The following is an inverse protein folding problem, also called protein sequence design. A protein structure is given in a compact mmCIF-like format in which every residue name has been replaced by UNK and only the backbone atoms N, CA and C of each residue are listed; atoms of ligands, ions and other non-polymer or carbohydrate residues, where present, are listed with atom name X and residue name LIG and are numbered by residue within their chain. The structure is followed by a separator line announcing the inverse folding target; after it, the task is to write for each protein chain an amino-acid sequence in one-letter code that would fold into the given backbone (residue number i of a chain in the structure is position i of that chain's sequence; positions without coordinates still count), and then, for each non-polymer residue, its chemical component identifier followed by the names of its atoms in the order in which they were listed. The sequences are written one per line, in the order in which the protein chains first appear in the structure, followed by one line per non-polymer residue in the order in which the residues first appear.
data_IF_945062180747
#
_entry.id   IF_945062180747
#
_cell.length_a   1.000
_cell.length_b   1.000
_cell.length_c   1.000
_cell.angle_alpha   90.00
_cell.angle_beta   90.00
_cell.angle_gamma   90.00
#
_symmetry.space_group_name_H-M   'P 1'
#
loop_
_entity.id
_entity.type
_entity.pdbx_description
1 polymer ?
#
# COMPACT_ATOMS: atom_id res chain seq x y z
N UNK A 1 1.05 -46.79 -55.04
CA UNK A 1 1.90 -45.97 -52.92
C UNK A 1 1.73 -44.27 -54.17
N UNK A 2 0.42 -43.75 -54.05
CA UNK A 2 0.86 -42.13 -54.50
C UNK A 2 1.03 -41.76 -53.27
N UNK A 3 1.90 -40.71 -52.86
CA UNK A 3 1.26 -39.90 -52.28
C UNK A 3 0.89 -38.24 -52.48
N UNK A 4 0.10 -37.91 -51.34
CA UNK A 4 -0.76 -36.66 -51.49
C UNK A 4 0.39 -35.58 -50.86
N UNK A 5 0.06 -34.84 -51.50
CA UNK A 5 1.10 -33.10 -50.90
C UNK A 5 -0.02 -32.47 -50.54
N UNK A 6 -0.10 -32.17 -49.40
CA UNK A 6 -0.80 -31.16 -48.64
C UNK A 6 -0.33 -29.56 -49.09
N UNK A 7 -1.00 -28.95 -49.86
CA UNK A 7 -0.59 -27.54 -49.85
C UNK A 7 -1.13 -26.39 -48.79
N UNK A 8 -1.14 -26.48 -47.13
CA UNK A 8 -1.33 -25.55 -46.19
C UNK A 8 -1.32 -24.35 -47.05
N UNK A 9 -2.15 -23.43 -46.91
CA UNK A 9 -1.70 -21.60 -47.78
C UNK A 9 -1.95 -21.16 -46.11
N UNK A 10 -0.70 -20.15 -45.81
CA UNK A 10 -1.13 -19.05 -44.87
C UNK A 10 -1.17 -18.28 -45.13
N UNK A 11 -2.78 -17.84 -44.50
CA UNK A 11 -3.17 -16.37 -44.33
C UNK A 11 -2.18 -15.43 -43.99
N UNK A 12 -1.49 -14.32 -44.20
CA UNK A 12 -0.56 -13.32 -43.22
C UNK A 12 -2.14 -13.03 -43.09
N UNK A 13 -2.11 -12.58 -41.77
CA UNK A 13 -3.04 -11.52 -41.11
C UNK A 13 -1.93 -10.36 -40.64
N UNK A 14 -2.31 -8.89 -41.37
CA UNK A 14 -1.85 -7.94 -41.37
C UNK A 14 -2.27 -7.23 -39.72
N UNK A 15 -1.69 -7.88 -38.76
CA UNK A 15 -2.48 -6.83 -37.55
C UNK A 15 -1.78 -6.21 -37.20
N UNK A 16 -2.48 -4.32 -38.02
CA UNK A 16 -2.23 -2.97 -37.40
C UNK A 16 -2.10 -3.35 -36.24
N UNK A 17 -0.67 -3.25 -35.58
CA UNK A 17 0.10 -2.98 -34.48
C UNK A 17 -0.35 -1.35 -34.15
N UNK A 18 -1.44 -0.65 -33.92
CA UNK A 18 -1.28 0.68 -33.62
C UNK A 18 -0.22 0.95 -32.35
N UNK A 19 1.23 0.78 -32.55
CA UNK A 19 2.47 0.75 -31.03
C UNK A 19 2.37 2.52 -31.16
N UNK A 20 1.84 2.78 -30.20
CA UNK A 20 1.33 4.29 -29.93
C UNK A 20 2.76 4.62 -28.92
N UNK A 21 3.89 4.95 -29.81
CA UNK A 21 5.36 5.38 -29.64
C UNK A 21 4.87 6.23 -28.13
N UNK A 22 5.60 5.82 -27.35
CA UNK A 22 5.91 6.70 -26.01
C UNK A 22 7.10 7.23 -26.47
N UNK A 23 6.65 8.78 -26.57
CA UNK A 23 8.21 9.53 -26.50
C UNK A 23 8.58 10.02 -25.10
N UNK A 24 10.20 9.48 -24.67
CA UNK A 24 10.96 10.17 -23.52
C UNK A 24 11.00 11.89 -23.67
N UNK A 25 10.39 12.10 -22.49
CA UNK A 25 10.16 13.49 -22.78
C UNK A 25 10.12 14.33 -21.08
N UNK A 26 10.79 15.58 -21.23
CA UNK A 26 10.76 16.16 -19.97
C UNK A 26 9.67 17.30 -19.78
N UNK A 27 9.19 16.95 -19.19
CA UNK A 27 7.83 17.83 -18.48
C UNK A 27 8.10 18.90 -17.11
N UNK A 28 7.77 19.76 -17.20
CA UNK A 28 7.79 20.10 -15.65
C UNK A 28 6.01 20.62 -15.32
N UNK A 29 5.76 20.24 -13.95
CA UNK A 29 4.04 20.85 -13.38
C UNK A 29 4.15 22.11 -12.88
N UNK A 30 3.08 22.96 -13.44
CA UNK A 30 2.56 24.41 -13.24
C UNK A 30 1.34 23.83 -12.42
N UNK A 31 1.28 25.11 -11.31
CA UNK A 31 -0.43 25.06 -10.59
C UNK A 31 -1.00 26.02 -11.59
N UNK A 32 -2.10 26.16 -11.97
CA UNK A 32 -3.16 27.11 -12.59
C UNK A 32 -4.25 26.87 -11.84
N UNK A 33 -5.48 27.95 -11.79
CA UNK A 33 -6.55 28.18 -10.89
C UNK A 33 -7.37 26.70 -11.11
N UNK A 34 -7.32 25.93 -12.28
CA UNK A 34 -7.99 24.56 -12.47
C UNK A 34 -7.20 23.48 -12.36
N UNK A 35 -6.01 23.80 -11.16
CA UNK A 35 -4.78 22.62 -10.99
C UNK A 35 -4.21 22.69 -11.68
N UNK A 36 -3.21 21.15 -11.39
CA UNK A 36 -2.13 21.11 -11.69
C UNK A 36 -1.86 20.58 -13.53
N UNK A 37 -0.93 21.39 -14.36
CA UNK A 37 -0.99 21.31 -15.29
C UNK A 37 0.59 21.19 -16.13
N UNK A 38 0.78 20.55 -17.03
CA UNK A 38 2.06 19.79 -17.71
C UNK A 38 2.48 21.22 -18.79
N UNK A 39 3.85 21.08 -18.62
CA UNK A 39 4.30 22.06 -19.61
C UNK A 39 6.10 21.55 -20.26
N UNK A 40 6.33 21.66 -21.39
CA UNK A 40 7.75 21.52 -21.70
C UNK A 40 8.82 22.07 -21.65
N UNK A 41 8.32 23.41 -20.96
CA UNK A 41 9.26 24.28 -20.06
C UNK A 41 9.39 24.45 -18.90
N UNK A 42 9.85 24.85 -18.02
CA UNK A 42 10.41 25.46 -17.25
C UNK A 42 11.52 25.59 -16.33
N UNK A 43 11.83 25.28 -15.09
CA UNK A 43 12.92 25.70 -14.56
C UNK A 43 13.52 24.57 -12.98
N UNK A 44 14.56 23.50 -13.52
CA UNK A 44 14.46 22.80 -12.32
C UNK A 44 14.41 22.73 -10.77
N UNK A 45 14.69 24.51 -10.58
CA UNK A 45 14.73 24.50 -8.99
C UNK A 45 13.33 25.19 -8.78
N UNK A 46 12.53 25.18 -9.36
CA UNK A 46 11.19 26.23 -9.50
C UNK A 46 10.48 25.04 -9.16
N UNK A 47 10.10 24.36 -10.56
CA UNK A 47 8.71 23.33 -10.76
C UNK A 47 9.83 21.96 -10.29
N UNK A 48 8.30 21.20 -9.93
CA UNK A 48 8.70 19.65 -10.40
C UNK A 48 8.55 19.38 -11.70
N UNK A 49 10.05 18.64 -11.83
CA UNK A 49 10.31 17.68 -13.15
C UNK A 49 10.28 16.52 -13.23
N UNK A 50 8.93 16.10 -14.46
CA UNK A 50 8.84 15.10 -14.48
C UNK A 50 10.03 14.57 -16.01
N UNK A 51 10.63 13.81 -15.93
CA UNK A 51 11.58 12.27 -16.99
C UNK A 51 11.11 11.31 -17.02
N UNK A 52 10.34 10.68 -18.21
CA UNK A 52 9.65 9.39 -18.82
C UNK A 52 9.52 9.46 -20.10
N UNK A 53 8.37 8.41 -20.28
CA UNK A 53 7.53 8.52 -21.42
C UNK A 53 6.20 9.55 -21.26
N UNK A 54 6.36 9.76 -22.74
CA UNK A 54 5.12 10.84 -22.35
C UNK A 54 4.43 10.97 -23.88
N UNK A 55 2.76 10.80 -23.81
CA UNK A 55 2.17 11.12 -24.65
C UNK A 55 0.81 12.31 -24.62
N UNK A 56 0.82 12.87 -25.77
CA UNK A 56 -0.11 14.20 -25.60
C UNK A 56 0.43 15.33 -24.65
N UNK A 57 1.40 15.49 -24.42
CA UNK A 57 1.43 16.62 -23.57
C UNK A 57 1.86 16.06 -22.10
N UNK A 58 1.37 15.16 -21.73
CA UNK A 58 1.45 14.64 -20.14
C UNK A 58 2.00 12.64 -20.45
N UNK A 59 2.39 13.15 -18.46
CA UNK A 59 2.78 11.58 -18.31
C UNK A 59 1.98 10.20 -18.76
N UNK A 60 2.55 9.29 -19.37
CA UNK A 60 1.76 8.36 -20.04
C UNK A 60 3.02 7.14 -20.25
N UNK A 61 3.26 6.19 -19.42
CA UNK A 61 4.00 5.09 -19.05
C UNK A 61 4.76 5.54 -17.91
N UNK A 62 5.99 4.56 -17.98
CA UNK A 62 7.21 5.01 -16.69
C UNK A 62 7.76 6.00 -16.76
N UNK A 63 8.42 6.72 -15.81
CA UNK A 63 8.84 7.77 -15.26
C UNK A 63 8.84 8.27 -13.56
N UNK A 64 9.68 9.42 -13.63
CA UNK A 64 10.06 10.21 -12.62
C UNK A 64 10.19 11.33 -11.84
N UNK A 65 9.13 12.11 -11.84
CA UNK A 65 8.84 13.52 -10.90
C UNK A 65 9.63 13.62 -9.78
N UNK A 66 10.62 14.75 -9.81
CA UNK A 66 11.20 15.27 -8.77
C UNK A 66 10.63 16.74 -8.36
N UNK A 67 10.90 16.34 -7.29
CA UNK A 67 10.40 17.95 -6.74
C UNK A 67 12.10 18.95 -6.16
N UNK A 68 11.51 20.00 -6.47
CA UNK A 68 12.83 20.53 -6.31
C UNK A 68 13.27 20.22 -4.83
N UNK A 69 15.11 20.65 -4.70
CA UNK A 69 15.69 20.64 -3.48
C UNK A 69 15.25 21.06 -2.02
N UNK A 70 14.44 22.09 -1.97
CA UNK A 70 13.66 22.22 -0.86
C UNK A 70 12.51 21.12 -0.26
N UNK A 71 12.20 20.35 -1.15
CA UNK A 71 11.32 19.52 -0.74
C UNK A 71 11.94 17.85 -1.11
N UNK A 72 12.76 17.86 -1.80
CA UNK A 72 13.30 16.67 -1.86
C UNK A 72 12.60 15.47 -2.19
N UNK A 73 11.49 15.41 -2.35
CA UNK A 73 10.58 14.31 -2.52
C UNK A 73 11.00 13.89 -4.14
N UNK A 74 10.68 12.21 -4.68
CA UNK A 74 10.59 11.93 -5.48
C UNK A 74 9.33 10.61 -6.17
N UNK A 75 8.59 10.87 -7.16
CA UNK A 75 8.08 9.59 -7.26
C UNK A 75 8.08 9.07 -8.86
N UNK A 76 8.39 7.56 -8.56
CA UNK A 76 9.12 6.97 -10.05
C UNK A 76 7.67 6.25 -10.02
N UNK A 77 7.57 5.55 -11.06
CA UNK A 77 6.33 4.59 -11.45
C UNK A 77 5.72 4.92 -12.71
N UNK A 78 4.65 4.21 -13.05
CA UNK A 78 3.85 4.43 -14.40
C UNK A 78 2.89 5.12 -13.72
N UNK A 79 2.43 6.28 -15.19
CA UNK A 79 1.67 6.99 -15.36
C UNK A 79 0.70 7.01 -16.34
N UNK A 80 -0.13 7.16 -16.16
CA UNK A 80 -1.61 7.34 -17.17
C UNK A 80 -2.10 9.05 -17.45
N UNK A 81 -1.89 9.18 -18.48
CA UNK A 81 -2.60 10.40 -19.06
C UNK A 81 -2.50 11.43 -17.77
N UNK A 82 -1.24 11.72 -17.20
CA UNK A 82 -0.78 13.01 -16.32
C UNK A 82 -1.26 12.35 -15.05
N UNK A 83 -1.68 11.26 -14.87
CA UNK A 83 -2.04 11.06 -13.34
C UNK A 83 -1.15 9.53 -13.13
N UNK A 84 -0.78 9.38 -11.72
CA UNK A 84 -0.13 8.12 -11.00
C UNK A 84 -1.28 7.00 -11.29
N UNK A 85 -0.26 6.04 -11.38
CA UNK A 85 -0.92 4.82 -11.68
C UNK A 85 -0.29 4.03 -10.86
N UNK A 86 0.84 3.36 -11.17
CA UNK A 86 1.32 2.47 -9.92
C UNK A 86 2.94 3.50 -9.93
N UNK A 87 3.26 4.10 -8.68
CA UNK A 87 4.21 4.97 -8.45
C UNK A 87 4.11 4.84 -7.12
N UNK A 88 5.76 4.84 -6.79
CA UNK A 88 5.97 4.89 -5.08
C UNK A 88 7.02 6.59 -4.83
N UNK A 89 6.64 7.00 -3.92
CA UNK A 89 6.79 8.06 -3.56
C UNK A 89 8.03 8.24 -2.46
N UNK A 90 9.42 8.88 -2.51
CA UNK A 90 9.79 8.64 -1.58
C UNK A 90 10.29 10.22 -0.85
N UNK A 91 11.25 10.14 0.30
CA UNK A 91 11.75 11.70 0.53
C UNK A 91 13.11 11.99 0.20
N UNK A 92 13.69 12.39 0.66
CA UNK A 92 14.81 13.35 0.16
C UNK A 92 15.82 12.12 0.72
N UNK A 93 15.56 11.23 1.70
CA UNK A 93 16.52 10.42 2.31
C UNK A 93 16.33 8.81 1.59
N UNK A 94 15.36 8.96 0.80
CA UNK A 94 15.31 7.49 -0.20
C UNK A 94 14.28 6.59 0.35
N UNK A 95 13.53 7.28 1.93
CA UNK A 95 12.39 6.63 2.45
C UNK A 95 11.56 6.22 1.73
N UNK A 96 11.00 5.27 1.49
CA UNK A 96 9.49 4.83 0.84
C UNK A 96 8.09 5.64 1.66
N UNK A 97 7.63 6.93 1.35
CA UNK A 97 6.44 7.33 1.99
C UNK A 97 5.22 6.51 1.34
N UNK A 98 5.01 6.20 0.47
CA UNK A 98 3.62 5.32 -0.42
C UNK A 98 3.96 5.05 -1.26
N UNK A 99 2.62 4.38 -2.13
CA UNK A 99 2.76 4.58 -3.33
C UNK A 99 1.38 4.50 -4.05
N UNK A 100 1.19 4.59 -5.51
CA UNK A 100 -0.40 4.59 -5.99
C UNK A 100 0.02 2.89 -6.48
N UNK A 101 -0.91 2.22 -6.33
CA UNK A 101 -1.73 1.24 -7.20
C UNK A 101 -2.92 0.80 -7.55
N UNK A 102 -3.05 0.92 -9.51
CA UNK A 102 -3.92 1.54 -9.89
C UNK A 102 -4.88 2.71 -9.82
N UNK A 103 -3.79 3.79 -9.22
CA UNK A 103 -4.49 5.48 -9.75
C UNK A 103 -4.84 5.41 -7.78
N UNK A 104 -5.11 4.07 -6.71
CA UNK A 104 -5.09 4.85 -5.63
C UNK A 104 -3.83 4.73 -4.86
N UNK A 105 -4.07 5.40 -4.02
CA UNK A 105 -3.03 6.08 -2.58
C UNK A 105 -2.84 4.85 -1.47
N UNK A 106 -1.81 3.89 -1.61
CA UNK A 106 -0.98 3.21 -0.49
C UNK A 106 0.06 3.79 0.41
N UNK A 107 -0.37 3.98 1.60
CA UNK A 107 0.59 4.02 2.50
C UNK A 107 1.24 2.21 2.83
N UNK A 108 2.29 2.38 2.29
CA UNK A 108 2.87 1.16 2.51
C UNK A 108 3.60 0.86 3.92
N UNK A 109 3.98 2.03 5.10
CA UNK A 109 4.48 1.38 5.84
C UNK A 109 4.47 2.77 7.01
N UNK A 110 3.61 2.98 8.05
CA UNK A 110 3.91 4.03 8.98
C UNK A 110 3.87 3.54 10.20
N UNK A 111 3.79 4.35 11.55
CA UNK A 111 3.42 4.39 12.67
C UNK A 111 2.45 5.02 13.09
N UNK A 112 1.34 4.29 13.95
CA UNK A 112 -0.06 5.04 14.06
C UNK A 112 -0.12 4.24 15.88
N UNK A 113 -0.54 5.52 16.90
CA UNK A 113 -0.40 5.02 17.68
C UNK A 113 -2.10 5.05 17.96
N UNK A 114 -2.69 4.39 19.32
CA UNK A 114 -4.43 4.38 19.39
C UNK A 114 -4.01 4.89 21.23
N UNK A 115 -4.79 5.92 20.96
CA UNK A 115 -4.71 6.45 22.70
C UNK A 115 -5.85 5.89 23.60
N UNK A 116 -5.68 5.44 24.45
CA UNK A 116 -6.37 4.70 25.23
C UNK A 116 -7.85 5.93 25.82
N UNK A 117 -8.92 4.84 26.11
CA UNK A 117 -9.75 6.01 25.92
C UNK A 117 -10.04 7.12 27.14
N UNK A 118 -9.69 6.73 27.66
CA UNK A 118 -9.26 7.26 28.99
C UNK A 118 -8.80 8.88 28.72
N UNK A 119 -8.07 9.29 27.69
CA UNK A 119 -7.38 10.22 27.36
C UNK A 119 -8.69 11.49 26.39
N UNK A 120 -9.96 10.67 26.48
CA UNK A 120 -10.71 10.93 25.70
C UNK A 120 -10.54 11.79 23.86
N UNK A 121 -9.64 11.23 23.84
CA UNK A 121 -9.26 11.02 22.14
C UNK A 121 -9.52 9.71 21.57
N UNK A 122 -10.07 9.30 20.94
CA UNK A 122 -10.59 7.98 20.27
C UNK A 122 -10.01 8.09 19.04
N UNK A 123 -8.96 7.00 18.42
CA UNK A 123 -8.56 6.81 17.31
C UNK A 123 -7.61 6.32 17.07
N UNK A 124 -6.87 6.17 15.94
CA UNK A 124 -5.72 5.98 15.27
C UNK A 124 -4.81 7.67 15.09
N UNK A 125 -3.46 7.77 15.25
CA UNK A 125 -2.99 9.35 15.37
C UNK A 125 -1.63 8.90 14.77
N UNK A 126 -0.74 10.16 14.09
CA UNK A 126 0.77 10.19 14.14
C UNK A 126 1.91 10.03 15.07
N UNK A 127 0.97 11.26 16.31
CA UNK A 127 1.54 11.37 17.50
C UNK A 127 1.29 10.26 18.83
N UNK A 128 2.24 9.82 19.78
CA UNK A 128 1.71 9.09 20.56
C UNK A 128 2.98 8.70 21.48
N UNK A 129 2.38 8.34 22.60
CA UNK A 129 3.38 7.85 24.13
C UNK A 129 3.59 6.33 23.66
N UNK A 130 4.68 5.93 23.54
CA UNK A 130 4.71 4.42 23.19
C UNK A 130 4.58 3.75 25.12
N UNK A 131 4.83 4.48 25.89
CA UNK A 131 4.21 4.02 27.45
C UNK A 131 3.04 3.94 28.17
N UNK A 132 2.44 4.63 26.95
CA UNK A 132 0.24 4.49 26.96
C UNK A 132 -0.02 4.81 26.13
N UNK A 133 0.04 4.24 25.23
CA UNK A 133 -0.38 4.33 23.58
C UNK A 133 -0.17 2.74 23.02
N UNK A 134 -1.07 2.47 22.56
CA UNK A 134 -0.80 0.55 21.82
C UNK A 134 -0.37 1.75 20.73
N UNK A 135 0.87 1.19 19.99
CA UNK A 135 1.35 1.46 18.66
C UNK A 135 1.67 0.35 17.81
N UNK A 136 0.88 1.16 16.63
CA UNK A 136 0.69 0.26 15.50
C UNK A 136 1.89 0.18 14.55
N UNK A 137 2.70 -0.40 13.59
CA UNK A 137 3.37 -0.17 12.58
C UNK A 137 3.01 -1.21 11.69
N UNK A 138 2.84 -0.65 10.13
CA UNK A 138 2.39 -1.39 8.91
C UNK A 138 1.52 -0.47 8.03
N UNK A 139 1.11 -1.15 7.30
CA UNK A 139 0.61 -1.12 6.36
C UNK A 139 -1.15 0.43 6.62
N UNK A 140 -0.81 1.44 6.26
CA UNK A 140 -1.97 2.71 6.55
C UNK A 140 -2.48 2.95 5.32
N UNK A 141 -4.12 2.82 5.06
CA UNK A 141 -4.93 3.81 4.50
C UNK A 141 -5.64 4.68 4.69
N UNK A 142 -5.67 5.70 4.43
CA UNK A 142 -6.62 6.91 5.23
C UNK A 142 -6.41 7.58 6.32
N UNK A 143 -5.40 7.02 6.89
CA UNK A 143 -4.75 7.68 7.85
C UNK A 143 -5.37 6.56 9.25
N UNK A 144 -5.71 5.29 9.17
CA UNK A 144 -6.27 4.11 10.04
C UNK A 144 -5.07 2.68 9.55
N UNK A 145 -4.94 1.94 10.00
CA UNK A 145 -4.22 0.86 9.94
C UNK A 145 -5.20 -0.27 8.71
N UNK A 146 -4.37 -0.61 7.42
CA UNK A 146 -5.14 -1.38 6.45
C UNK A 146 -4.07 -2.21 5.60
N UNK A 147 -4.28 -3.89 5.93
CA UNK A 147 -3.08 -4.22 5.04
C UNK A 147 -2.61 -5.17 5.97
N UNK A 148 -1.10 -5.09 5.83
CA UNK A 148 -1.14 -6.02 7.00
C UNK A 148 0.00 -4.86 8.06
N UNK A 149 0.11 -5.53 9.22
CA UNK A 149 1.16 -4.96 10.09
C UNK A 149 0.92 -5.32 11.76
N UNK A 150 1.72 -5.05 12.52
CA UNK A 150 1.89 -5.18 14.33
C UNK A 150 1.12 -3.85 14.68
N UNK A 151 0.16 -4.62 15.82
CA UNK A 151 0.18 -3.59 16.95
C UNK A 151 0.99 -4.20 18.03
N UNK A 152 1.39 -3.09 19.11
CA UNK A 152 1.96 -3.51 20.10
C UNK A 152 1.25 -2.28 21.00
N UNK A 153 1.13 -3.06 22.89
CA UNK A 153 0.67 -2.79 23.72
C UNK A 153 1.83 -1.70 24.47
N UNK A 154 1.32 -0.74 25.45
CA UNK A 154 2.02 -0.41 26.60
C UNK A 154 2.90 -1.85 27.72
N UNK A 155 1.78 -2.55 27.51
CA UNK A 155 2.28 -4.01 28.60
C UNK A 155 3.00 -5.14 27.88
N UNK A 156 3.02 -4.88 26.51
CA UNK A 156 4.04 -5.81 25.88
C UNK A 156 2.80 -7.06 25.12
N UNK A 157 1.71 -6.58 25.16
CA UNK A 157 1.22 -7.45 24.74
C UNK A 157 1.04 -7.24 23.01
N UNK A 158 0.71 -8.27 22.16
CA UNK A 158 1.21 -7.58 20.38
C UNK A 158 0.40 -8.38 19.51
N UNK A 159 -0.60 -8.10 18.51
CA UNK A 159 -0.81 -8.64 17.47
C UNK A 159 0.24 -8.37 16.04
N UNK A 160 -0.56 -9.37 15.34
CA UNK A 160 0.70 -9.36 14.18
C UNK A 160 -0.57 -9.64 12.88
N UNK A 161 -0.29 -9.16 12.09
CA UNK A 161 -1.96 -9.92 11.30
C UNK A 161 -2.24 -9.65 10.37
N UNK A 162 -3.69 -9.18 8.95
CA UNK A 162 -4.39 -8.81 8.46
C UNK A 162 -4.90 -7.06 9.30
N UNK A 163 -5.25 -6.48 8.70
CA UNK A 163 -5.82 -5.27 9.02
C UNK A 163 -7.06 -4.75 8.31
N UNK A 164 -8.22 -3.94 8.32
CA UNK A 164 -9.00 -3.82 7.76
C UNK A 164 -9.70 -2.41 8.19
N UNK A 165 -9.91 -1.38 7.43
CA UNK A 165 -10.55 -0.02 8.24
C UNK A 165 -10.13 -0.10 9.73
N UNK A 166 -8.75 -0.08 9.92
CA UNK A 166 -9.04 0.26 11.26
C UNK A 166 -8.63 -1.10 12.46
N UNK A 167 -9.07 -2.38 11.83
CA UNK A 167 -9.68 -3.58 12.99
C UNK A 167 -8.62 -4.44 12.49
N UNK A 168 -8.64 -5.84 13.39
CA UNK A 168 -8.19 -6.62 13.17
C UNK A 168 -8.82 -7.42 12.15
N UNK A 169 -8.81 -8.02 11.14
CA UNK A 169 -9.14 -8.65 9.83
C UNK A 169 -8.54 -10.21 9.34
N UNK A 170 -8.74 -10.78 8.78
CA UNK A 170 -8.37 -11.93 8.33
C UNK A 170 -7.77 -12.63 8.75
N UNK A 171 -6.28 -13.44 8.66
CA UNK A 171 -5.50 -14.61 9.90
C UNK A 171 -4.60 -13.33 10.18
N UNK A 172 -4.38 -13.42 11.91
CA UNK A 172 -3.69 -13.52 12.55
C UNK A 172 -3.13 -13.55 13.95
N UNK A 173 -1.97 -12.85 14.69
CA UNK A 173 -0.98 -13.81 15.76
C UNK A 173 -1.32 -13.01 16.99
N UNK A 174 -1.86 -13.46 17.88
CA UNK A 174 -2.25 -12.89 19.22
C UNK A 174 -1.21 -12.75 20.13
N UNK A 175 -0.50 -12.48 20.87
CA UNK A 175 0.60 -12.92 22.07
C UNK A 175 0.30 -12.11 22.97
N UNK A 176 -0.52 -12.73 24.33
CA UNK A 176 -0.61 -11.63 25.87
C UNK A 176 0.35 -11.70 26.56
N UNK A 177 0.48 -10.87 27.49
CA UNK A 177 1.23 -10.65 28.43
C UNK A 177 2.30 -12.20 29.10
N UNK A 178 1.08 -12.99 29.46
CA UNK A 178 1.52 -14.28 29.82
C UNK A 178 2.38 -14.99 29.14
N UNK A 179 2.39 -14.41 27.81
CA UNK A 179 2.43 -15.90 26.91
C UNK A 179 2.10 -16.37 26.16
N UNK A 180 0.96 -16.20 26.50
CA UNK A 180 -0.55 -17.39 26.16
C UNK A 180 -0.56 -16.30 24.41
N UNK A 181 -0.69 -17.14 23.51
CA UNK A 181 -0.66 -17.05 21.91
C UNK A 181 -2.21 -17.63 21.51
N UNK A 182 -2.37 -16.91 20.77
CA UNK A 182 -3.75 -16.95 19.92
C UNK A 182 -2.97 -16.85 18.39
N UNK A 183 -3.29 -17.70 17.04
CA UNK A 183 -3.44 -18.02 15.72
C UNK A 183 -4.10 -18.53 15.12
N UNK A 184 -5.18 -17.69 14.21
CA UNK A 184 -5.95 -17.87 13.48
C UNK A 184 -6.95 -16.63 12.91
N UNK A 185 -8.31 -16.94 12.71
CA UNK A 185 -9.10 -15.99 11.74
C UNK A 185 -9.39 -14.54 13.17
N UNK A 186 -9.80 -13.64 12.19
CA UNK A 186 -9.93 -11.94 12.97
C UNK A 186 -11.25 -11.74 11.51
N UNK A 187 -12.22 -11.21 12.51
CA UNK A 187 -13.18 -10.60 12.11
C UNK A 187 -13.73 -9.45 12.73
N UNK A 188 -13.51 -8.17 12.61
CA UNK A 188 -13.90 -6.94 13.04
C UNK A 188 -12.72 -6.50 14.70
N UNK A 189 -11.76 -7.22 14.45
CA UNK A 189 -11.45 -6.78 15.99
C UNK A 189 -11.36 -8.26 16.91
N UNK A 190 -12.15 -9.32 16.20
CA UNK A 190 -12.69 -10.08 17.29
C UNK A 190 -12.15 -11.91 16.57
N UNK A 191 -11.44 -12.74 17.48
CA UNK A 191 -11.12 -13.98 17.00
C UNK A 191 -12.41 -14.66 16.69
N UNK A 192 -12.38 -15.51 15.24
CA UNK A 192 -13.35 -15.58 14.90
C UNK A 192 -12.96 -16.81 13.73
N UNK A 193 -13.85 -17.99 13.24
CA UNK A 193 -13.21 -19.10 11.66
C UNK A 193 -12.61 -19.96 12.70
N UNK A 194 -11.51 -20.61 11.95
CA UNK A 194 -10.71 -21.81 12.99
C UNK A 194 -9.63 -20.99 13.84
N UNK A 195 -9.22 -21.37 14.73
CA UNK A 195 -7.38 -21.18 15.32
C UNK A 195 -7.03 -22.06 16.24
N UNK A 196 -6.11 -21.53 16.88
CA UNK A 196 -5.50 -22.54 18.04
C UNK A 196 -5.01 -21.31 18.75
N UNK A 197 -5.51 -21.31 20.39
CA UNK A 197 -4.48 -21.07 21.58
C UNK A 197 -4.08 -21.61 21.85
N UNK A 198 -2.73 -21.43 22.33
CA UNK A 198 -1.88 -22.13 23.38
C UNK A 198 -1.31 -21.41 24.54
N UNK A 199 -2.07 -21.99 25.67
CA UNK A 199 -1.86 -21.05 26.76
C UNK A 199 -0.22 -21.03 27.45
N UNK A 200 -0.01 -19.98 28.32
CA UNK A 200 1.44 -19.92 28.87
C UNK A 200 1.96 -20.98 29.51
N UNK A 201 1.29 -22.16 29.80
CA UNK A 201 1.51 -23.43 30.40
C UNK A 201 2.07 -24.61 29.37
N UNK A 202 1.44 -24.05 27.71
CA UNK A 202 1.63 -25.06 26.82
C UNK A 202 0.16 -25.89 26.34
N UNK A 203 -0.96 -26.22 27.05
CA UNK A 203 -2.16 -26.23 26.58
C UNK A 203 -2.90 -25.59 25.76
N UNK A 204 -2.93 -26.45 24.81
CA UNK A 204 -3.68 -26.23 23.15
C UNK A 204 -5.09 -26.51 22.83
N UNK A 205 -6.00 -25.30 22.44
CA UNK A 205 -7.17 -25.45 21.86
C UNK A 205 -7.45 -25.46 20.55
N UNK A 206 -7.47 -26.21 19.98
CA UNK A 206 -7.61 -26.23 18.34
C UNK A 206 -9.25 -26.35 17.76
N UNK A 207 -9.89 -25.12 17.29
CA UNK A 207 -11.50 -25.63 17.12
C UNK A 207 -11.34 -24.48 16.66
N UNK A 208 -12.90 -23.84 16.19
CA UNK A 208 -13.70 -22.69 16.18
C UNK A 208 -14.03 -22.03 17.04
N UNK A 209 -13.91 -20.41 16.59
CA UNK A 209 -14.06 -19.42 17.25
C UNK A 209 -15.46 -18.46 16.88
N UNK A 210 -15.62 -17.98 17.66
CA UNK A 210 -17.02 -17.39 17.32
C UNK A 210 -17.49 -15.95 18.40
N UNK A 211 -16.82 -14.37 17.96
CA UNK A 211 -17.30 -13.38 18.81
C UNK A 211 -16.31 -13.33 20.08
N UNK A 212 -14.99 -13.74 19.46
CA UNK A 212 -14.11 -13.50 20.47
C UNK A 212 -13.88 -15.27 21.91
N UNK A 213 -14.81 -16.36 21.32
CA UNK A 213 -14.94 -17.59 22.51
C UNK A 213 -15.15 -18.43 21.50
N UNK A 214 -14.19 -19.66 22.21
CA UNK A 214 -14.20 -21.10 21.97
C UNK A 214 -15.68 -21.32 21.51
N UNK A 215 -16.19 -21.97 19.88
CA UNK A 215 -17.31 -22.20 19.72
C UNK A 215 -17.08 -23.57 18.90
N UNK A 216 -17.47 -24.69 19.40
CA UNK A 216 -17.29 -26.16 19.49
C UNK A 216 -17.61 -27.05 20.25
#
# INVERSE_FOLDING_TARGET
VKHLLFIITFQLFTFNLYAQSSEIGVLYQFKSSSGLVWKTFGQDKVQPKYEGEVSNGAPDGFGVLSYPFSYGKSVVGEWKIGKEWYTEHYNKEGTLLGKYVKGEWILKWGVLFNHNKKDGIEGWNEDGDEKKDRKYVGDIKNGIPNGKGTETSHEGEKYEGEWKDGKKEGQGKFIQVDGSKYVGEWINGERNGYGTLTSSNGTKYVGKWKDGKKNG
#
